data_IF_850830159563
#
_entry.id   IF_850830159563
#
_cell.length_a   1.000
_cell.length_b   1.000
_cell.length_c   1.000
_cell.angle_alpha   90.00
_cell.angle_beta   90.00
_cell.angle_gamma   90.00
#
_symmetry.space_group_name_H-M   'P 1'
#
loop_
_entity.id
_entity.type
_entity.pdbx_description
1 polymer ?
#
# COMPACT_ATOMS: atom_id res chain seq x y z
N UNK A 1 -17.65 -11.30 9.22
CA UNK A 1 -16.37 -11.66 8.74
C UNK A 1 -16.04 -10.61 8.58
N UNK A 2 -14.74 -10.11 9.33
CA UNK A 2 -14.06 -8.86 9.30
C UNK A 2 -13.59 -8.35 8.09
N UNK A 3 -13.44 -7.76 7.02
CA UNK A 3 -12.73 -7.03 5.90
C UNK A 3 -11.67 -5.51 6.04
N UNK A 4 -10.65 -5.98 6.02
CA UNK A 4 -9.95 -4.14 6.08
C UNK A 4 -8.93 -4.13 5.01
N UNK A 5 -9.81 -2.84 4.06
CA UNK A 5 -9.73 -2.88 3.08
C UNK A 5 -8.69 -1.14 3.22
N UNK A 6 -6.90 -1.61 2.53
CA UNK A 6 -5.61 -0.75 2.86
C UNK A 6 -5.74 -0.04 1.61
N UNK A 7 -5.89 1.50 1.30
CA UNK A 7 -6.16 1.95 -0.52
C UNK A 7 -4.25 2.21 -0.18
N UNK A 8 -4.07 2.42 -1.62
CA UNK A 8 -2.59 3.06 -2.05
C UNK A 8 -2.18 4.04 -1.75
N UNK A 9 -0.64 4.08 -2.52
CA UNK A 9 -0.31 5.41 -2.21
C UNK A 9 -1.33 7.28 -2.34
N UNK A 10 -1.37 7.88 -1.61
CA UNK A 10 -2.21 9.12 -1.77
C UNK A 10 -3.49 9.13 -2.04
N UNK A 11 -4.17 8.02 -1.56
CA UNK A 11 -5.54 7.49 -1.97
C UNK A 11 -6.21 7.84 -0.87
N UNK A 12 -8.01 8.29 -0.61
CA UNK A 12 -8.99 7.97 0.03
C UNK A 12 -9.23 6.63 0.34
N UNK A 13 -9.72 5.98 1.06
CA UNK A 13 -10.74 4.70 1.30
C UNK A 13 -12.15 4.32 0.57
N UNK A 14 -12.14 5.90 -0.41
CA UNK A 14 -13.21 5.68 -1.17
C UNK A 14 -12.73 4.90 -2.47
N UNK A 15 -11.95 5.02 -2.38
CA UNK A 15 -11.35 4.08 -3.94
C UNK A 15 -11.72 2.62 -3.57
N UNK A 16 -12.13 1.92 -2.89
CA UNK A 16 -12.81 0.56 -2.46
C UNK A 16 -14.39 0.64 -2.36
N UNK A 17 -14.72 1.88 -2.40
CA UNK A 17 -16.61 1.90 -2.43
C UNK A 17 -17.42 0.98 -3.57
N UNK A 18 -16.78 0.60 -4.70
CA UNK A 18 -17.54 -0.75 -5.56
C UNK A 18 -17.52 -1.85 -4.99
N UNK A 19 -15.80 -2.15 -3.74
CA UNK A 19 -15.57 -3.13 -3.49
C UNK A 19 -16.46 -3.56 -2.24
N UNK A 20 -16.81 -2.09 -1.92
CA UNK A 20 -17.27 -2.73 0.02
C UNK A 20 -19.01 -2.54 -0.40
N UNK A 21 -19.37 -2.54 -1.73
CA UNK A 21 -20.76 -2.49 -1.83
C UNK A 21 -20.62 -3.89 -2.30
N UNK A 22 -19.91 -4.35 -2.72
CA UNK A 22 -20.64 -5.39 -3.21
C UNK A 22 -19.74 -6.81 -1.82
N UNK A 23 -18.96 -6.63 -1.29
CA UNK A 23 -19.01 -6.89 0.64
C UNK A 23 -19.43 -6.80 1.38
N UNK A 24 -20.00 -5.61 1.65
CA UNK A 24 -20.72 -5.52 2.54
C UNK A 24 -22.31 -6.54 2.87
N UNK A 25 -22.79 -7.38 2.12
CA UNK A 25 -23.87 -7.98 2.62
C UNK A 25 -23.33 -9.44 3.53
N UNK A 26 -22.08 -9.61 3.13
CA UNK A 26 -21.47 -10.91 4.10
C UNK A 26 -20.37 -10.25 5.15
N UNK A 27 -19.91 -9.45 4.64
CA UNK A 27 -18.75 -8.91 5.65
C UNK A 27 -19.16 -7.82 5.98
N UNK A 28 -18.09 -7.33 7.53
CA UNK A 28 -17.90 -6.10 7.91
C UNK A 28 -16.77 -5.76 7.63
N UNK A 29 -17.09 -4.28 6.81
CA UNK A 29 -15.60 -3.73 6.29
C UNK A 29 -15.23 -2.27 6.75
N UNK A 30 -14.52 -2.71 6.64
CA UNK A 30 -13.13 -1.81 7.65
C UNK A 30 -12.46 -0.93 6.42
N UNK A 31 -12.59 0.41 6.21
CA UNK A 31 -12.24 1.40 5.27
C UNK A 31 -11.19 1.87 5.49
N UNK A 32 -9.74 1.97 5.32
CA UNK A 32 -8.56 3.18 5.93
C UNK A 32 -8.06 3.89 4.51
N UNK A 33 -8.25 5.17 5.35
CA UNK A 33 -7.69 6.16 4.48
C UNK A 33 -6.12 6.52 5.44
N UNK A 34 -5.29 6.45 4.82
CA UNK A 34 -3.59 6.43 6.21
C UNK A 34 -3.52 8.06 6.46
N UNK A 35 -2.60 8.32 7.18
CA UNK A 35 -2.68 9.76 7.89
C UNK A 35 -1.86 10.41 6.85
N UNK A 36 -2.15 11.58 6.45
CA UNK A 36 -1.51 12.45 6.03
C UNK A 36 -2.05 12.25 4.63
N UNK A 37 -2.83 11.18 4.17
CA UNK A 37 -3.50 11.13 2.63
C UNK A 37 -4.99 12.05 2.85
N UNK A 38 -4.87 12.18 1.23
CA UNK A 38 -6.60 12.74 1.10
C UNK A 38 -7.06 13.34 1.88
N UNK A 39 -6.78 14.43 2.63
CA UNK A 39 -7.05 15.44 3.16
C UNK A 39 -7.04 14.76 4.52
N UNK A 40 -6.60 13.41 5.25
CA UNK A 40 -6.73 13.39 6.48
C UNK A 40 -5.42 13.88 7.26
N UNK A 41 -5.39 14.89 9.09
CA UNK A 41 -4.44 15.21 9.25
C UNK A 41 -3.25 14.26 9.05
N UNK A 42 -1.79 14.77 9.08
CA UNK A 42 -0.62 14.23 8.89
C UNK A 42 -0.16 14.02 10.29
N UNK A 43 0.43 13.13 10.32
CA UNK A 43 1.05 12.44 11.88
C UNK A 43 3.03 13.00 11.37
N UNK A 44 3.39 13.44 12.61
CA UNK A 44 4.92 13.98 12.47
C UNK A 44 5.89 13.12 11.76
N UNK A 45 5.80 11.73 12.12
CA UNK A 45 7.25 10.70 11.34
C UNK A 45 6.11 9.74 10.76
N UNK A 46 5.46 9.86 9.86
CA UNK A 46 4.77 8.66 8.85
C UNK A 46 6.41 7.56 8.30
N UNK A 47 5.99 6.69 8.74
CA UNK A 47 6.81 5.41 8.29
C UNK A 47 6.08 4.12 7.38
N UNK A 48 6.77 3.44 6.68
CA UNK A 48 5.51 2.31 6.56
C UNK A 48 6.00 0.89 7.57
N UNK A 49 6.74 1.35 8.72
CA UNK A 49 6.37 0.32 9.50
C UNK A 49 5.95 0.79 10.58
N UNK A 50 5.83 2.37 11.14
CA UNK A 50 4.44 3.17 11.73
C UNK A 50 3.19 2.55 11.19
N UNK A 51 2.84 2.85 10.71
CA UNK A 51 1.62 2.39 9.43
C UNK A 51 1.05 0.86 9.97
N UNK A 52 2.15 -0.17 9.41
CA UNK A 52 1.96 -1.36 9.69
C UNK A 52 1.45 -1.73 11.50
N UNK A 53 1.92 -0.81 12.17
CA UNK A 53 1.91 -1.05 13.30
C UNK A 53 0.53 -0.29 13.55
N UNK A 54 0.18 1.08 13.69
CA UNK A 54 -1.19 1.59 13.61
C UNK A 54 -2.13 0.25 13.23
N UNK A 55 -2.02 -0.22 12.02
CA UNK A 55 -3.17 -1.08 11.53
C UNK A 55 -3.17 -2.21 12.19
N UNK A 56 -2.21 -2.81 13.05
CA UNK A 56 -1.97 -3.98 13.98
C UNK A 56 -2.81 -3.78 14.97
N UNK A 57 -2.60 -2.31 15.52
CA UNK A 57 -3.34 -2.38 16.71
C UNK A 57 -4.77 -1.65 16.66
N UNK A 58 -4.95 -1.04 15.62
CA UNK A 58 -5.97 -0.58 15.57
C UNK A 58 -7.24 -1.87 15.35
N UNK A 59 -6.28 -3.44 14.59
CA UNK A 59 -7.08 -4.77 14.93
C UNK A 59 -7.32 -5.05 16.33
N UNK A 60 -5.92 -4.64 17.26
CA UNK A 60 -6.29 -5.08 18.24
C UNK A 60 -7.84 -4.25 19.12
N UNK A 61 -7.42 -3.34 18.99
CA UNK A 61 -8.10 -2.23 20.11
C UNK A 61 -9.87 -2.44 19.99
N UNK A 62 -10.08 -2.73 18.33
CA UNK A 62 -11.69 -3.01 17.92
C UNK A 62 -11.88 -4.19 18.03
N UNK A 63 -11.21 -5.14 18.85
CA UNK A 63 -11.34 -6.68 18.93
C UNK A 63 -11.94 -7.29 17.50
N UNK A 64 -10.77 -6.83 16.14
CA UNK A 64 -11.06 -7.79 15.01
C UNK A 64 -10.58 -8.95 15.11
N UNK A 65 -11.33 -9.85 15.35
CA UNK A 65 -10.63 -11.34 15.09
C UNK A 65 -10.28 -11.76 13.41
N UNK A 66 -9.30 -12.62 13.62
CA UNK A 66 -8.88 -12.84 12.39
C UNK A 66 -9.40 -11.96 10.95
N UNK A 67 -9.47 -10.60 10.80
CA UNK A 67 -9.81 -10.12 9.60
C UNK A 67 -9.00 -10.81 8.33
N UNK A 68 -9.83 -10.58 7.41
CA UNK A 68 -9.13 -10.73 5.55
C UNK A 68 -8.78 -9.05 5.67
N UNK A 69 -7.24 -8.89 4.90
CA UNK A 69 -6.69 -8.20 4.60
C UNK A 69 -6.65 -7.43 3.27
N UNK A 70 -7.48 -6.77 2.86
CA UNK A 70 -7.07 -6.50 1.05
C UNK A 70 -6.44 -5.32 1.26
N UNK A 71 -5.05 -5.23 0.52
CA UNK A 71 -4.13 -4.07 0.28
C UNK A 71 -4.04 -3.93 -1.25
N UNK A 72 -4.11 -2.53 -1.54
CA UNK A 72 -3.79 -2.26 -2.94
C UNK A 72 -2.39 -1.16 -3.17
N UNK A 73 -1.73 -1.98 -3.94
CA UNK A 73 0.04 -0.86 -3.79
C UNK A 73 0.60 -1.23 -2.54
N UNK A 74 1.10 0.15 -1.71
CA UNK A 74 1.72 0.47 -0.93
C UNK A 74 0.84 -0.22 0.38
N UNK A 75 -0.92 -0.32 0.18
CA UNK A 75 -1.53 -0.87 1.03
C UNK A 75 -1.34 -2.54 1.32
N UNK A 76 -1.14 -2.96 -0.52
CA UNK A 76 -0.58 -4.58 -0.39
C UNK A 76 0.78 -4.94 -0.10
N UNK A 77 1.52 -3.85 0.02
CA UNK A 77 2.59 -4.34 0.96
C UNK A 77 2.41 -3.88 2.56
N UNK A 78 1.69 -2.81 2.76
CA UNK A 78 1.23 -3.22 4.35
C UNK A 78 0.23 -4.78 4.98
N UNK A 79 -0.27 -5.16 4.03
CA UNK A 79 -0.84 -6.45 4.58
C UNK A 79 0.13 -7.12 4.09
N UNK A 80 1.10 -7.43 3.43
CA UNK A 80 2.34 -8.33 3.40
C UNK A 80 2.91 -8.31 4.56
N UNK A 81 3.19 -7.66 5.46
CA UNK A 81 4.45 -7.48 6.25
C UNK A 81 3.45 -7.57 7.37
N UNK A 82 2.05 -7.05 7.78
CA UNK A 82 1.32 -7.75 8.73
C UNK A 82 0.99 -9.48 8.45
N UNK A 83 0.92 -9.37 7.46
CA UNK A 83 0.19 -11.34 7.59
C UNK A 83 1.62 -11.91 7.86
N UNK A 84 2.97 -11.51 7.34
CA UNK A 84 4.51 -11.78 7.81
C UNK A 84 4.54 -11.78 9.10
N UNK A 85 3.96 -11.13 9.84
CA UNK A 85 4.51 -10.88 11.74
C UNK A 85 3.24 -11.31 12.78
N UNK A 86 2.25 -11.57 11.77
CA UNK A 86 0.73 -11.19 12.23
C UNK A 86 -0.04 -12.74 12.43
N UNK A 87 1.12 -14.39 11.95
CA UNK A 87 -0.07 -14.58 10.70
C UNK A 87 -1.19 -15.52 11.36
N UNK A 88 -0.70 -15.70 13.02
CA UNK A 88 -1.68 -16.31 13.64
C UNK A 88 -3.25 -15.26 14.02
N UNK A 89 -3.04 -14.04 13.48
CA UNK A 89 -4.25 -13.08 13.92
C UNK A 89 -4.73 -12.81 12.87
N UNK A 90 -4.43 -12.91 11.80
CA UNK A 90 -4.62 -12.88 10.28
C UNK A 90 -5.78 -13.59 9.28
N UNK A 91 -6.95 -14.31 8.98
CA UNK A 91 -7.55 -15.20 8.48
C UNK A 91 -6.82 -15.64 6.99
N UNK A 92 -6.67 -14.41 6.05
CA UNK A 92 -5.72 -14.26 4.45
C UNK A 92 -5.51 -13.12 4.34
N UNK A 93 -5.15 -13.12 2.89
CA UNK A 93 -4.77 -11.41 2.78
C UNK A 93 -4.98 -11.52 0.93
N UNK A 94 -5.28 -10.66 0.37
CA UNK A 94 -5.91 -10.11 -1.00
C UNK A 94 -5.01 -9.10 -1.25
N UNK A 95 -3.71 -9.26 -2.09
CA UNK A 95 -2.71 -8.47 -2.42
C UNK A 95 -2.68 -7.84 -4.21
N UNK A 96 -3.25 -6.60 -4.26
CA UNK A 96 -4.06 -5.98 -5.71
C UNK A 96 -2.54 -5.17 -5.77
N UNK A 97 -2.13 -5.45 -7.04
CA UNK A 97 -1.11 -4.67 -7.59
C UNK A 97 0.25 -4.08 -6.86
N UNK A 98 0.82 -5.06 -6.01
CA UNK A 98 1.93 -4.99 -4.90
C UNK A 98 2.58 -6.14 -4.89
N UNK A 99 3.89 -5.56 -4.47
CA UNK A 99 5.32 -6.50 -4.33
C UNK A 99 5.81 -6.32 -3.35
N UNK A 100 6.81 -7.85 -3.38
CA UNK A 100 7.30 -8.03 -1.65
C UNK A 100 8.48 -6.86 -1.70
N UNK A 101 9.28 -6.42 -2.88
CA UNK A 101 10.03 -5.05 -3.25
C UNK A 101 10.16 -4.66 -4.48
N UNK A 102 9.70 -3.62 -4.58
CA UNK A 102 9.38 -2.75 -5.60
C UNK A 102 10.78 -2.65 -6.60
N UNK A 103 11.91 -2.08 -5.74
CA UNK A 103 13.53 -1.84 -5.89
C UNK A 103 13.95 -3.11 -6.70
N UNK A 104 13.35 -4.79 -6.77
CA UNK A 104 13.82 -5.35 -6.87
C UNK A 104 13.73 -5.88 -8.53
N UNK A 105 12.79 -5.41 -9.09
CA UNK A 105 11.99 -5.25 -10.12
C UNK A 105 13.06 -4.87 -11.31
N UNK A 106 14.14 -3.36 -11.04
CA UNK A 106 14.81 -3.49 -11.52
C UNK A 106 16.33 -3.43 -10.94
N UNK A 107 16.58 -4.03 -10.16
CA UNK A 107 17.48 -4.12 -9.28
C UNK A 107 17.62 -5.47 -8.56
N UNK A 108 17.65 -7.07 -8.76
CA UNK A 108 17.35 -8.24 -8.49
C UNK A 108 18.03 -8.26 -6.66
N UNK A 109 19.27 -7.55 -6.84
CA UNK A 109 20.30 -7.53 -5.59
C UNK A 109 19.91 -6.36 -4.77
N UNK A 110 18.82 -6.09 -5.16
CA UNK A 110 18.99 -4.62 -3.94
C UNK A 110 18.45 -5.59 -2.31
N UNK A 111 18.91 -4.36 -1.74
CA UNK A 111 18.58 -4.91 0.09
C UNK A 111 18.06 -3.68 0.78
N UNK A 112 17.30 -3.79 1.66
CA UNK A 112 16.77 -2.65 2.51
C UNK A 112 18.12 -2.17 3.53
N UNK A 113 17.86 -1.23 3.67
CA UNK A 113 18.93 -0.69 4.92
C UNK A 113 18.18 0.38 5.67
N UNK A 114 18.92 0.64 6.85
CA UNK A 114 17.98 1.56 7.41
C UNK A 114 17.95 2.80 7.16
N UNK A 115 17.51 3.99 7.18
CA UNK A 115 17.10 5.40 6.59
C UNK A 115 16.82 6.18 7.75
N UNK A 116 17.04 7.36 7.85
CA UNK A 116 17.13 8.05 9.03
C UNK A 116 15.86 8.83 8.50
N UNK A 117 15.05 9.73 9.87
CA UNK A 117 14.29 10.92 9.63
C UNK A 117 15.01 11.97 8.30
N UNK A 118 15.90 11.93 8.89
CA UNK A 118 16.92 13.43 7.38
C UNK A 118 16.81 12.73 6.09
N UNK A 119 17.21 11.92 5.62
CA UNK A 119 17.39 10.98 4.98
C UNK A 119 15.94 10.98 3.82
N UNK A 120 14.54 10.16 4.65
CA UNK A 120 13.58 10.20 4.06
C UNK A 120 13.03 11.99 3.82
N UNK A 121 13.76 12.70 4.28
CA UNK A 121 12.79 14.21 4.51
C UNK A 121 13.79 14.75 3.12
N UNK A 122 14.80 14.38 2.77
CA UNK A 122 15.93 15.06 1.92
C UNK A 122 15.50 14.20 0.52
N UNK A 123 14.91 12.58 0.75
CA UNK A 123 14.69 12.58 -0.96
C UNK A 123 13.65 12.93 -1.34
N UNK A 124 12.74 13.34 -0.17
CA UNK A 124 11.60 13.72 -0.82
C UNK A 124 11.72 15.47 -1.22
N UNK A 125 12.72 15.94 -1.04
CA UNK A 125 13.09 17.62 -1.92
C UNK A 125 12.59 17.58 -3.11
N UNK A 126 12.74 16.75 -3.97
CA UNK A 126 12.46 16.93 -5.27
C UNK A 126 10.61 16.89 -5.22
N UNK A 127 9.63 16.50 -4.75
CA UNK A 127 8.16 16.60 -4.56
C UNK A 127 7.47 17.93 -3.93
N UNK A 128 8.96 17.84 -2.89
CA UNK A 128 8.35 18.78 -1.81
C UNK A 128 8.45 20.46 -2.27
N UNK A 129 9.78 20.58 -3.72
CA UNK A 129 10.08 21.86 -4.41
C UNK A 129 9.20 21.61 -5.66
N UNK A 130 8.31 20.68 -6.31
CA UNK A 130 7.51 20.84 -7.02
C UNK A 130 6.06 22.60 -6.93
N UNK A 131 6.31 23.34 -8.12
CA UNK A 131 4.83 23.97 -7.89
C UNK A 131 3.44 22.95 -7.89
N UNK A 132 2.78 23.96 -7.25
CA UNK A 132 1.36 23.43 -7.56
C UNK A 132 0.88 22.87 -8.65
N UNK A 133 1.58 23.44 -9.93
CA UNK A 133 0.74 23.29 -11.37
C UNK A 133 1.62 21.24 -11.54
N UNK A 134 3.24 21.83 -11.53
CA UNK A 134 3.68 20.52 -11.64
C UNK A 134 3.08 19.55 -10.26
N UNK A 135 3.16 19.25 -9.36
CA UNK A 135 2.21 18.92 -8.71
C UNK A 135 0.86 18.16 -9.21
N UNK A 136 0.19 18.90 -9.59
CA UNK A 136 -1.27 18.21 -10.27
C UNK A 136 -0.76 17.87 -11.56
N UNK A 137 0.10 18.33 -12.16
CA UNK A 137 0.38 17.69 -13.70
C UNK A 137 0.53 16.08 -12.95
N UNK A 138 1.16 16.01 -12.02
CA UNK A 138 1.95 14.51 -11.47
C UNK A 138 1.33 13.55 -11.37
N UNK A 139 0.10 14.30 -9.94
CA UNK A 139 -1.33 13.66 -9.99
C UNK A 139 -2.13 12.78 -11.04
N UNK A 140 -2.33 14.32 -12.15
CA UNK A 140 -3.18 13.34 -13.12
C UNK A 140 -2.05 12.27 -14.16
N UNK A 141 -1.03 12.62 -14.45
CA UNK A 141 -0.29 11.35 -14.96
C UNK A 141 -0.38 10.13 -14.12
N UNK A 142 0.12 10.55 -12.72
CA UNK A 142 -0.16 9.21 -12.24
C UNK A 142 -2.14 8.58 -12.00
N UNK A 143 -2.81 9.52 -11.84
CA UNK A 143 -4.14 8.65 -11.94
C UNK A 143 -4.79 8.23 -13.61
N UNK A 144 -3.88 8.76 -14.89
CA UNK A 144 -4.23 7.90 -16.05
C UNK A 144 -3.42 6.99 -15.94
N UNK A 145 -2.50 6.50 -15.28
CA UNK A 145 -1.87 5.27 -15.19
C UNK A 145 -2.30 3.81 -14.39
N UNK A 146 -2.67 4.60 -13.32
CA UNK A 146 -3.85 3.57 -11.87
C UNK A 146 -5.15 3.21 -12.45
N UNK A 147 -5.73 3.66 -13.50
CA UNK A 147 -7.13 3.50 -13.96
C UNK A 147 -7.44 3.68 -15.47
N UNK A 148 -8.30 2.74 -15.97
CA UNK A 148 -8.98 2.79 -17.44
C UNK A 148 -10.03 3.78 -17.37
N UNK A 149 -10.97 3.79 -15.87
CA UNK A 149 -12.25 4.99 -15.96
C UNK A 149 -11.11 6.37 -15.90
N UNK A 150 -12.26 6.64 -16.64
CA UNK A 150 -11.94 8.03 -16.99
C UNK A 150 -12.53 8.99 -16.05
N UNK A 151 -13.51 8.34 -15.18
CA UNK A 151 -14.41 9.07 -14.45
C UNK A 151 -13.94 9.32 -13.10
N UNK A 152 -13.04 8.38 -13.28
CA UNK A 152 -12.11 8.08 -11.61
C UNK A 152 -10.81 8.90 -11.64
N UNK A 153 -11.14 9.89 -12.69
CA UNK A 153 -9.60 10.72 -12.49
C UNK A 153 -9.35 12.24 -11.82
N UNK A 154 -10.69 12.58 -11.37
CA UNK A 154 -10.31 14.02 -10.78
C UNK A 154 -10.69 13.64 -9.44
N UNK A 155 -11.48 12.31 -8.70
CA UNK A 155 -11.60 11.78 -7.73
C UNK A 155 -9.35 11.37 -7.21
N UNK A 156 -9.18 10.65 -8.21
CA UNK A 156 -7.59 10.22 -7.89
C UNK A 156 -6.29 11.57 -7.84
N UNK A 157 -7.03 12.90 -9.16
CA UNK A 157 -6.08 13.92 -8.73
C UNK A 157 -6.58 14.52 -7.40
N UNK A 158 -7.80 14.47 -7.01
CA UNK A 158 -7.78 15.41 -5.98
C UNK A 158 -7.71 15.00 -4.67
N UNK A 159 -7.17 13.52 -4.20
CA UNK A 159 -7.04 12.87 -3.19
C UNK A 159 -5.67 13.25 -3.01
N UNK A 160 -4.99 12.80 -4.39
CA UNK A 160 -3.15 13.08 -4.24
C UNK A 160 -3.05 14.69 -3.82
N UNK A 161 -3.98 15.40 -4.80
CA UNK A 161 -4.06 17.02 -4.06
C UNK A 161 -4.07 17.72 -2.41
N UNK A 162 -4.60 16.67 -1.73
CA UNK A 162 -5.58 17.31 -0.91
C UNK A 162 -4.21 16.08 -0.02
N UNK A 163 -3.17 15.27 -0.03
CA UNK A 163 -2.53 14.52 0.85
C UNK A 163 -1.50 15.90 1.20
N UNK A 164 -0.77 15.30 2.12
CA UNK A 164 0.14 16.42 2.90
C UNK A 164 1.72 15.71 1.97
N UNK A 165 1.95 16.93 1.54
CA UNK A 165 3.59 16.51 0.62
C UNK A 165 4.48 16.06 1.07
N UNK A 166 4.63 16.44 2.80
CA UNK A 166 5.45 15.84 3.64
C UNK A 166 5.50 14.28 3.70
N UNK A 167 3.95 13.95 3.70
CA UNK A 167 3.59 12.85 4.17
C UNK A 167 3.82 11.84 2.93
N UNK A 168 3.69 12.51 1.33
CA UNK A 168 3.72 11.62 0.57
C UNK A 168 5.42 11.34 0.40
N UNK A 169 5.93 12.67 0.76
CA UNK A 169 7.79 12.24 0.27
C UNK A 169 8.16 11.39 0.88
N UNK A 170 7.93 11.21 1.97
CA UNK A 170 8.43 10.65 3.28
C UNK A 170 8.21 8.98 3.05
N UNK A 171 6.83 8.57 2.84
CA UNK A 171 6.34 7.20 2.69
C UNK A 171 6.86 6.97 1.13
N UNK A 172 6.68 7.45 0.25
CA UNK A 172 7.12 6.86 -1.37
C UNK A 172 8.25 6.57 -1.35
N UNK A 173 9.58 7.55 -0.49
CA UNK A 173 10.69 6.90 -0.24
C UNK A 173 11.03 5.76 0.78
N UNK A 174 10.57 5.53 1.92
CA UNK A 174 10.41 4.64 3.11
C UNK A 174 9.89 3.49 2.35
N UNK A 175 8.79 3.69 1.85
CA UNK A 175 8.19 2.56 0.88
C UNK A 175 9.21 1.70 -0.37
N UNK A 176 10.01 2.69 -0.87
CA UNK A 176 10.59 2.21 -2.08
C UNK A 176 11.95 1.24 -1.22
N UNK A 177 12.58 2.14 -0.50
CA UNK A 177 13.06 0.68 0.37
C UNK A 177 12.45 -0.43 0.98
N UNK A 178 11.66 -0.70 1.69
CA UNK A 178 10.79 -1.96 1.58
C UNK A 178 11.29 -2.90 0.68
N UNK A 179 12.03 -4.20 1.90
CA UNK A 179 12.13 -5.57 0.83
C UNK A 179 11.16 -6.39 2.08
N UNK A 180 10.46 -7.06 1.64
CA UNK A 180 9.81 -7.71 2.24
C UNK A 180 9.80 -9.87 1.56
N UNK A 181 10.90 -9.93 0.42
CA UNK A 181 11.22 -11.13 -0.02
C UNK A 181 10.92 -12.06 1.30
N UNK A 182 12.29 -12.12 2.00
CA UNK A 182 12.46 -12.62 3.08
C UNK A 182 11.28 -12.63 3.92
N UNK A 183 10.24 -11.55 4.06
CA UNK A 183 9.33 -12.22 5.17
C UNK A 183 8.29 -12.65 4.73
N UNK A 184 8.01 -12.42 3.38
CA UNK A 184 6.85 -12.95 3.05
C UNK A 184 6.84 -14.78 3.17
N UNK A 185 8.10 -15.21 3.35
CA UNK A 185 8.23 -16.51 3.61
C UNK A 185 7.51 -16.94 4.94
N UNK A 186 7.42 -16.10 5.67
CA UNK A 186 6.84 -16.42 6.98
C UNK A 186 5.24 -15.98 7.03
N UNK A 187 4.80 -16.04 5.73
CA UNK A 187 3.27 -16.02 5.26
C UNK A 187 2.61 -17.31 5.54
N UNK A 188 1.49 -17.54 6.68
CA UNK A 188 1.20 -18.88 6.99
C UNK A 188 -0.01 -19.09 6.03
N UNK A 189 -0.96 -17.92 5.88
CA UNK A 189 -2.17 -17.67 5.88
C UNK A 189 -2.41 -18.02 4.65
N UNK A 190 -3.79 -17.68 3.71
CA UNK A 190 -4.21 -17.99 2.13
C UNK A 190 -4.24 -16.94 1.18
N UNK A 191 -3.16 -16.62 0.99
CA UNK A 191 -2.66 -15.40 0.25
C UNK A 191 -3.23 -15.22 -1.45
N UNK A 192 -3.66 -14.41 -2.16
CA UNK A 192 -4.23 -14.25 -3.41
C UNK A 192 -3.22 -12.89 -3.70
N UNK A 193 -2.98 -12.75 -4.72
CA UNK A 193 -2.16 -11.66 -5.71
C UNK A 193 -2.78 -11.50 -6.86
N UNK A 194 -3.16 -10.46 -7.23
CA UNK A 194 -3.79 -10.02 -8.06
C UNK A 194 -2.76 -8.59 -8.49
N UNK A 195 -2.63 -8.96 -9.53
CA UNK A 195 -1.66 -8.09 -10.50
C UNK A 195 -2.68 -7.67 -12.08
N UNK A 196 -1.89 -6.39 -12.02
CA UNK A 196 -2.39 -5.63 -13.87
C UNK A 196 -1.59 -6.30 -15.03
N UNK A 197 -2.44 -6.21 -15.90
CA UNK A 197 -1.99 -7.00 -17.23
C UNK A 197 -0.12 -6.36 -17.56
N UNK A 198 0.03 -5.05 -17.43
CA UNK A 198 1.46 -4.73 -17.58
C UNK A 198 2.61 -5.26 -16.93
N UNK A 199 1.77 -5.84 -15.88
CA UNK A 199 2.80 -6.94 -14.96
C UNK A 199 2.94 -8.81 -15.95
N UNK A 200 2.47 -8.53 -16.48
CA UNK A 200 2.64 -10.36 -17.00
C UNK A 200 3.78 -10.17 -17.49
N UNK A 201 5.01 -8.77 -18.26
CA UNK A 201 5.82 -8.88 -18.87
C UNK A 201 6.98 -9.34 -17.61
N UNK A 202 7.08 -9.26 -16.99
CA UNK A 202 7.47 -9.56 -15.22
C UNK A 202 6.96 -10.58 -14.33
N UNK A 203 5.99 -11.31 -14.86
CA UNK A 203 5.31 -12.24 -14.38
C UNK A 203 6.98 -13.36 -13.21
N UNK A 204 7.59 -13.97 -14.50
CA UNK A 204 8.69 -14.36 -13.57
C UNK A 204 9.58 -13.50 -12.92
N UNK A 205 9.79 -12.76 -12.55
CA UNK A 205 10.48 -12.03 -11.81
C UNK A 205 9.93 -11.56 -10.53
N UNK A 206 7.93 -11.14 -10.85
CA UNK A 206 7.28 -11.04 -9.22
C UNK A 206 7.28 -12.37 -8.90
N UNK A 207 7.12 -13.87 -9.52
CA UNK A 207 6.72 -15.18 -8.81
C UNK A 207 8.10 -15.33 -8.02
N UNK A 208 9.38 -15.35 -8.41
CA UNK A 208 11.04 -15.48 -7.73
C UNK A 208 10.51 -14.27 -6.68
N UNK A 209 9.74 -12.91 -6.36
CA UNK A 209 9.60 -12.80 -5.19
C UNK A 209 8.49 -13.24 -3.87
N UNK A 210 7.94 -13.41 -4.77
CA UNK A 210 7.12 -14.66 -3.76
C UNK A 210 7.55 -15.64 -3.13
N UNK A 211 7.99 -16.35 -3.84
CA UNK A 211 8.58 -17.99 -3.75
C UNK A 211 7.64 -18.77 -4.37
N UNK A 212 8.01 -19.89 -3.96
CA UNK A 212 7.39 -21.61 -4.27
C UNK A 212 6.54 -21.64 -2.96
N UNK A 213 5.39 -21.09 -3.08
CA UNK A 213 4.35 -21.26 -1.90
C UNK A 213 3.21 -21.79 -1.82
N UNK A 214 2.90 -22.54 -1.04
CA UNK A 214 1.51 -23.60 -1.77
C UNK A 214 0.24 -22.90 -1.59
N UNK A 215 0.19 -21.92 -0.56
CA UNK A 215 -0.83 -20.79 -0.47
C UNK A 215 -1.25 -19.87 -1.25
N UNK A 216 -0.41 -19.55 -2.25
CA UNK A 216 -0.22 -18.16 -3.38
C UNK A 216 -1.24 -18.99 -4.41
#
# INVERSE_FOLDING_TARGET
QAVILIPGFACSGDVWDQTVDTLRHDYTCYVLTMPGFAGTAPEAKPSFANWTRQIVDFIRHENIEKPILIGHSMGGGLALNIASTQTNRIKSIVVVDALPCLAAVYNPDFQSREISDDERTKAGAGMLGMSDEQFRRQAYISATALTTDSLRYDDLVKWSLSSDRMTCARMYYDYSNVDLRSAVENISVPTLVLLEHPFKKIAPIIERQFGNRPNL
#
